data_IF_287062516967
#
_entry.id   IF_287062516967
#
_cell.length_a   1.000
_cell.length_b   1.000
_cell.length_c   1.000
_cell.angle_alpha   90.00
_cell.angle_beta   90.00
_cell.angle_gamma   90.00
#
_symmetry.space_group_name_H-M   'P 1'
#
loop_
_entity.id
_entity.type
_entity.pdbx_description
1 polymer ?
#
# COMPACT_ATOMS: atom_id res chain seq x y z
N UNK A 1 12.12 26.22 18.31
CA UNK A 1 11.41 25.26 18.77
C UNK A 1 10.31 23.99 18.11
N UNK A 2 9.48 25.36 17.07
CA UNK A 2 8.33 24.57 16.15
C UNK A 2 8.57 23.97 14.85
N UNK A 3 10.27 24.04 14.65
CA UNK A 3 10.75 23.64 13.30
C UNK A 3 10.75 21.90 13.50
N UNK A 4 11.50 21.17 14.34
CA UNK A 4 11.54 19.81 14.54
C UNK A 4 10.85 18.91 14.26
N UNK A 5 9.49 19.27 14.71
CA UNK A 5 8.47 17.99 15.00
C UNK A 5 7.99 17.76 13.61
N UNK A 6 7.89 18.59 12.11
CA UNK A 6 7.38 17.79 11.09
C UNK A 6 8.28 17.09 10.21
N UNK A 7 9.53 17.02 10.80
CA UNK A 7 10.79 16.22 9.72
C UNK A 7 10.92 14.65 10.32
N UNK A 8 9.69 13.65 11.05
CA UNK A 8 9.94 12.72 11.35
C UNK A 8 9.00 11.81 10.56
N UNK A 9 9.57 10.46 10.85
CA UNK A 9 8.96 9.26 10.08
C UNK A 9 7.77 9.44 10.33
N UNK A 10 7.57 9.31 11.75
CA UNK A 10 6.41 8.85 12.41
C UNK A 10 4.96 9.92 12.01
N UNK A 11 5.57 11.28 12.10
CA UNK A 11 4.83 12.44 11.81
C UNK A 11 4.27 12.89 10.38
N UNK A 12 5.16 11.99 9.24
CA UNK A 12 4.80 11.96 8.21
C UNK A 12 3.37 10.84 7.81
N UNK A 13 3.45 9.83 8.66
CA UNK A 13 2.40 8.90 8.46
C UNK A 13 0.97 9.59 9.01
N UNK A 14 1.21 10.99 10.22
CA UNK A 14 0.26 11.65 10.93
C UNK A 14 -0.17 12.41 9.10
N UNK A 15 0.84 12.92 8.67
CA UNK A 15 0.39 13.83 7.11
C UNK A 15 -0.47 13.28 6.74
N UNK A 16 -0.14 11.73 6.03
CA UNK A 16 -0.62 10.99 5.12
C UNK A 16 -2.16 10.67 5.86
N UNK A 17 -2.26 10.41 6.92
CA UNK A 17 -3.24 9.94 7.68
C UNK A 17 -4.23 11.31 7.18
N UNK A 18 -4.16 12.33 7.63
CA UNK A 18 -4.95 13.81 7.52
C UNK A 18 -5.15 14.03 6.19
N UNK A 19 -4.51 13.59 5.13
CA UNK A 19 -4.69 14.06 3.72
C UNK A 19 -5.62 12.91 3.41
N UNK A 20 -5.92 11.97 3.84
CA UNK A 20 -6.57 10.38 3.26
C UNK A 20 -7.82 11.47 3.89
N UNK A 21 -8.19 12.04 5.44
CA UNK A 21 -9.61 12.31 5.84
C UNK A 21 -9.48 13.53 5.22
N UNK A 22 -8.85 14.19 4.68
CA UNK A 22 -9.52 15.52 4.11
C UNK A 22 -9.33 15.11 2.38
N UNK A 23 -9.35 14.39 1.89
CA UNK A 23 -9.39 13.56 0.71
C UNK A 23 -8.55 14.82 -0.56
N UNK A 24 -7.55 14.68 0.06
CA UNK A 24 -6.13 15.25 -0.19
C UNK A 24 -5.25 14.01 -1.31
N UNK A 25 -5.72 13.23 -2.03
CA UNK A 25 -4.79 12.52 -2.71
C UNK A 25 -3.63 12.76 -3.11
N UNK A 26 -3.23 14.15 -3.61
CA UNK A 26 -1.95 14.51 -3.85
C UNK A 26 -1.09 14.44 -2.40
N UNK A 27 -1.48 15.29 -2.15
CA UNK A 27 -0.56 15.19 -0.42
C UNK A 27 -0.46 13.97 -0.23
N UNK A 28 -1.44 13.11 0.48
CA UNK A 28 -0.83 11.86 0.67
C UNK A 28 -0.02 10.83 -0.24
N UNK A 29 -0.03 11.19 -1.64
CA UNK A 29 0.84 10.25 -2.59
C UNK A 29 2.36 11.10 -2.10
N UNK A 30 2.17 12.24 -2.17
CA UNK A 30 3.57 13.09 -2.22
C UNK A 30 4.53 12.41 -1.02
N UNK A 31 4.04 11.60 -0.32
CA UNK A 31 5.07 10.75 1.08
C UNK A 31 4.47 9.18 1.01
N UNK A 32 4.61 9.28 -0.38
CA UNK A 32 4.47 7.40 -1.08
C UNK A 32 5.24 7.15 -1.92
N UNK A 33 6.60 6.35 -2.41
CA UNK A 33 6.83 5.96 -3.41
C UNK A 33 6.50 4.71 -3.96
N UNK A 34 5.22 4.78 -4.71
CA UNK A 34 4.68 3.79 -5.16
C UNK A 34 5.63 2.84 -6.72
N UNK A 35 6.30 3.28 -7.11
CA UNK A 35 7.55 2.28 -8.20
C UNK A 35 8.03 1.58 -6.83
N UNK A 36 8.84 1.91 -5.87
CA UNK A 36 9.69 1.21 -5.35
C UNK A 36 8.73 0.33 -4.28
N UNK A 37 7.54 0.48 -4.11
CA UNK A 37 6.99 -0.25 -3.36
C UNK A 37 6.13 -1.29 -3.92
N UNK A 38 5.87 -1.04 -5.52
CA UNK A 38 5.28 -2.25 -6.55
C UNK A 38 6.65 -3.26 -6.66
N UNK A 39 7.64 -2.31 -7.08
CA UNK A 39 9.07 -3.11 -7.42
C UNK A 39 9.45 -3.97 -6.55
N UNK A 40 9.50 -3.81 -4.49
CA UNK A 40 9.77 -4.33 -4.05
C UNK A 40 8.55 -5.46 -3.94
N UNK A 41 7.53 -5.49 -3.96
CA UNK A 41 6.47 -6.32 -3.68
C UNK A 41 6.66 -7.22 -4.81
N UNK A 42 6.88 -7.03 -6.19
CA UNK A 42 6.70 -7.62 -7.28
C UNK A 42 8.34 -8.82 -7.41
N UNK A 43 9.46 -8.22 -6.74
CA UNK A 43 10.79 -8.81 -6.17
C UNK A 43 10.02 -9.71 -5.80
N UNK A 44 9.22 -9.70 -4.30
CA UNK A 44 9.01 -10.71 -3.22
C UNK A 44 8.33 -12.13 -3.64
N UNK A 45 6.94 -11.10 -4.43
CA UNK A 45 5.79 -12.59 -4.29
C UNK A 45 5.58 -12.85 -5.66
N UNK A 46 6.11 -12.04 -6.61
CA UNK A 46 5.91 -11.90 -8.04
C UNK A 46 6.33 -13.79 -8.31
N UNK A 47 7.57 -14.20 -7.87
CA UNK A 47 7.58 -15.76 -8.22
C UNK A 47 6.72 -16.54 -7.03
N UNK A 48 5.45 -16.17 -6.34
CA UNK A 48 4.60 -16.85 -6.04
C UNK A 48 3.38 -16.96 -7.25
N UNK A 49 3.04 -16.07 -8.15
CA UNK A 49 1.83 -15.98 -9.07
C UNK A 49 2.41 -16.28 -10.67
N UNK A 50 3.74 -15.96 -10.72
CA UNK A 50 4.01 -15.94 -12.01
C UNK A 50 4.98 -16.84 -12.10
N UNK A 51 5.20 -18.08 -13.14
CA UNK A 51 6.09 -18.57 -13.75
C UNK A 51 7.48 -17.79 -14.31
N UNK A 52 8.28 -17.50 -13.53
CA UNK A 52 9.50 -16.55 -14.12
C UNK A 52 10.04 -17.36 -14.39
N UNK A 53 10.12 -18.82 -15.21
CA UNK A 53 11.11 -19.52 -15.88
C UNK A 53 10.74 -19.35 -17.40
N UNK A 54 9.17 -19.18 -17.59
CA UNK A 54 8.89 -18.93 -18.90
C UNK A 54 9.23 -17.53 -19.69
N UNK A 55 9.42 -17.25 -20.82
CA UNK A 55 9.55 -16.19 -21.56
C UNK A 55 8.02 -15.17 -21.40
N UNK A 56 6.64 -15.81 -21.15
CA UNK A 56 5.31 -14.82 -20.55
C UNK A 56 5.71 -14.77 -19.03
N UNK A 57 6.54 -15.01 -18.51
CA UNK A 57 6.62 -15.11 -16.96
C UNK A 57 7.33 -13.52 -17.10
N UNK A 58 8.40 -13.88 -17.59
CA UNK A 58 9.19 -12.51 -17.35
C UNK A 58 8.84 -11.47 -18.23
N UNK A 59 7.87 -11.66 -19.33
CA UNK A 59 7.40 -10.53 -19.46
C UNK A 59 6.37 -9.74 -18.96
N UNK A 60 5.50 -10.54 -18.07
CA UNK A 60 4.51 -10.19 -16.98
C UNK A 60 4.93 -9.58 -15.78
N UNK A 61 5.77 -10.20 -15.46
CA UNK A 61 6.69 -9.44 -14.35
C UNK A 61 7.53 -7.86 -14.62
N UNK A 62 7.45 -7.75 -15.77
CA UNK A 62 8.10 -6.38 -16.26
C UNK A 62 7.34 -5.39 -16.71
N UNK A 63 5.88 -6.07 -17.09
CA UNK A 63 5.02 -5.05 -17.39
C UNK A 63 4.09 -4.46 -16.34
N UNK A 64 4.28 -5.54 -15.22
CA UNK A 64 3.62 -5.16 -13.61
C UNK A 64 4.78 -4.06 -12.66
N UNK A 65 5.69 -4.18 -13.44
CA UNK A 65 6.90 -2.95 -12.65
C UNK A 65 6.50 -1.75 -13.37
N UNK A 66 6.31 -1.91 -14.79
CA UNK A 66 6.13 -0.65 -15.48
C UNK A 66 5.02 -0.55 -15.67
N UNK A 67 3.67 -0.78 -15.02
CA UNK A 67 2.47 0.26 -15.33
C UNK A 67 1.66 -0.17 -14.16
N UNK A 68 2.07 -1.02 -13.14
CA UNK A 68 1.79 -1.17 -12.15
C UNK A 68 2.00 -0.03 -11.08
N UNK A 69 2.85 1.09 -11.17
CA UNK A 69 3.11 1.57 -10.31
C UNK A 69 1.56 3.00 -10.14
N UNK A 70 1.43 3.27 -12.01
CA UNK A 70 0.39 3.72 -12.20
C UNK A 70 -1.19 3.73 -11.77
N UNK A 71 -1.58 2.32 -12.32
CA UNK A 71 -2.72 1.49 -11.52
C UNK A 71 -3.10 1.61 -10.14
N UNK A 72 -1.62 1.65 -9.57
CA UNK A 72 -1.92 1.43 -7.89
C UNK A 72 -2.30 3.03 -7.42
N UNK A 73 -1.80 4.24 -8.20
CA UNK A 73 -1.92 5.34 -7.83
C UNK A 73 -3.06 5.63 -7.90
N UNK A 74 -3.35 5.18 -9.37
CA UNK A 74 -5.19 5.76 -9.59
C UNK A 74 -5.76 5.03 -8.37
N UNK A 75 -6.21 3.42 -8.36
CA UNK A 75 -6.81 3.62 -7.43
C UNK A 75 -6.65 3.82 -5.68
N UNK A 76 -5.27 4.03 -5.49
CA UNK A 76 -5.32 4.81 -4.15
C UNK A 76 -5.96 6.35 -4.18
N UNK A 77 -5.48 6.94 -5.07
CA UNK A 77 -6.16 8.30 -5.82
C UNK A 77 -7.69 8.08 -5.43
N UNK A 78 -8.69 7.33 -6.40
CA UNK A 78 -9.88 6.99 -6.30
C UNK A 78 -10.32 7.08 -4.67
N UNK A 79 -9.57 5.95 -4.24
CA UNK A 79 -9.95 5.17 -2.95
C UNK A 79 -10.13 6.25 -1.48
N UNK A 80 -8.84 7.40 -2.03
CA UNK A 80 -8.92 8.77 -0.77
C UNK A 80 -10.33 9.62 -1.56
N UNK A 81 -9.87 9.89 -2.72
CA UNK A 81 -11.02 11.05 -3.22
C UNK A 81 -12.43 10.50 -3.11
N UNK A 82 -12.58 9.66 -3.90
CA UNK A 82 -14.16 8.34 -3.47
C UNK A 82 -14.40 7.38 -3.16
N UNK A 83 -14.17 7.11 -1.80
CA UNK A 83 -14.28 6.07 -1.10
C UNK A 83 -15.40 5.09 -1.15
N UNK A 84 -16.29 5.74 -1.32
CA UNK A 84 -17.79 5.00 -1.95
C UNK A 84 -18.26 4.93 -3.40
N UNK A 85 -17.56 4.83 -4.14
CA UNK A 85 -17.12 4.02 -5.33
C UNK A 85 -16.80 2.94 -5.34
N UNK A 86 -16.10 2.42 -4.59
CA UNK A 86 -15.52 0.89 -3.80
C UNK A 86 -16.22 0.05 -3.02
N UNK A 87 -18.01 0.79 -2.84
CA UNK A 87 -18.69 0.40 -2.06
C UNK A 87 -19.66 -0.10 -3.01
N UNK A 88 -19.53 0.53 -4.24
CA UNK A 88 -21.23 0.63 -5.32
C UNK A 88 -21.15 -1.06 -6.41
N UNK A 89 -19.91 -1.23 -6.40
CA UNK A 89 -19.58 -2.36 -7.16
C UNK A 89 -19.40 -3.96 -6.90
N UNK A 90 -20.77 -3.91 -6.33
CA UNK A 90 -21.04 -5.73 -6.35
C UNK A 90 -20.66 -5.91 -8.20
N UNK A 91 -20.04 -6.50 -8.45
CA UNK A 91 -19.65 -7.04 -10.00
C UNK A 91 -20.85 -7.91 -10.50
N UNK A 92 -21.13 -7.03 -11.38
CA UNK A 92 -22.40 -7.59 -12.01
C UNK A 92 -21.77 -8.54 -12.86
N UNK A 93 -22.33 -9.61 -12.94
CA UNK A 93 -21.59 -10.62 -13.61
C UNK A 93 -21.73 -10.72 -15.34
N UNK A 94 -20.39 -10.52 -16.04
CA UNK A 94 -19.93 -10.92 -17.40
C UNK A 94 -18.90 -10.82 -17.13
N UNK A 95 -17.95 -11.94 -16.75
CA UNK A 95 -16.47 -12.37 -17.67
C UNK A 95 -16.51 -13.88 -16.85
N UNK A 96 -16.59 -14.69 -17.65
CA UNK A 96 -15.55 -15.74 -17.65
C UNK A 96 -15.34 -16.43 -16.23
N UNK A 97 -15.44 -17.41 -15.71
CA UNK A 97 -15.32 -18.62 -15.26
C UNK A 97 -13.93 -18.47 -15.08
N UNK A 98 -12.60 -17.60 -14.70
CA UNK A 98 -11.43 -17.75 -14.13
C UNK A 98 -11.32 -18.82 -12.70
N UNK A 99 -10.83 -19.82 -11.89
CA UNK A 99 -10.65 -19.71 -10.76
C UNK A 99 -10.28 -19.01 -9.73
N UNK A 100 -10.70 -18.52 -8.56
CA UNK A 100 -10.26 -17.78 -7.78
C UNK A 100 -8.31 -17.71 -7.45
N UNK A 101 -7.77 -18.86 -7.30
CA UNK A 101 -6.60 -19.11 -7.73
C UNK A 101 -5.85 -18.66 -8.52
N UNK A 102 -6.55 -17.80 -9.63
CA UNK A 102 -5.52 -17.47 -10.94
C UNK A 102 -5.43 -16.24 -10.90
N UNK A 103 -6.08 -15.20 -9.73
CA UNK A 103 -6.04 -13.83 -9.79
C UNK A 103 -4.96 -13.12 -9.59
N UNK A 104 -4.16 -12.53 -10.68
CA UNK A 104 -2.84 -11.74 -10.49
C UNK A 104 -3.18 -10.89 -9.14
N UNK A 105 -1.96 -10.58 -8.21
CA UNK A 105 -1.55 -9.45 -7.63
C UNK A 105 -2.48 -8.22 -7.80
N UNK A 106 -2.47 -8.04 -9.27
CA UNK A 106 -3.02 -6.32 -9.91
C UNK A 106 -4.40 -6.56 -9.77
N UNK A 107 -4.85 -7.64 -10.00
CA UNK A 107 -6.08 -7.88 -10.07
C UNK A 107 -7.04 -7.67 -8.73
N UNK A 108 -6.33 -8.41 -7.50
CA UNK A 108 -6.83 -8.26 -5.90
C UNK A 108 -6.92 -6.79 -5.47
N UNK A 109 -5.64 -5.77 -6.25
CA UNK A 109 -5.55 -4.48 -5.81
C UNK A 109 -6.25 -3.80 -6.85
N UNK A 110 -6.64 -4.17 -7.76
CA UNK A 110 -7.55 -3.08 -8.46
C UNK A 110 -9.28 -3.71 -8.11
N UNK A 111 -9.28 -4.89 -7.85
CA UNK A 111 -10.91 -5.28 -7.48
C UNK A 111 -10.80 -4.02 -5.71
N UNK A 112 -9.95 -3.82 -5.10
CA UNK A 112 -10.58 -2.80 -3.78
C UNK A 112 -10.56 -3.90 -3.12
N UNK A 113 -10.35 -5.50 -3.18
CA UNK A 113 -10.48 -6.01 -1.72
C UNK A 113 -9.18 -5.71 -0.46
N UNK A 114 -8.44 -4.96 -1.15
CA UNK A 114 -6.89 -4.43 -0.15
C UNK A 114 -8.32 -3.67 0.73
N UNK A 115 -9.31 -3.21 0.44
CA UNK A 115 -9.44 -1.77 1.51
C UNK A 115 -11.32 -2.03 1.80
N UNK A 116 -11.84 -3.01 0.80
CA UNK A 116 -12.93 -3.98 1.18
C UNK A 116 -13.00 -4.27 2.93
N UNK A 117 -13.56 -3.91 3.83
CA UNK A 117 -14.28 -4.39 5.27
C UNK A 117 -12.94 -4.38 6.38
N UNK A 118 -12.41 -2.94 6.57
CA UNK A 118 -11.52 -3.24 7.36
C UNK A 118 -11.85 -1.89 8.56
N UNK A 119 -12.51 -2.13 9.18
CA UNK A 119 -13.19 -1.59 10.64
C UNK A 119 -11.78 -1.55 11.13
N UNK A 120 -10.56 -1.07 11.22
CA UNK A 120 -9.13 -1.30 11.41
C UNK A 120 -8.69 0.31 12.11
N UNK A 121 -8.44 0.37 13.58
CA UNK A 121 -8.07 1.08 14.19
C UNK A 121 -6.40 1.04 14.31
N UNK A 122 -5.98 2.41 14.41
CA UNK A 122 -4.13 2.55 14.97
C UNK A 122 -3.99 2.68 16.37
N UNK A 123 -3.64 1.77 16.96
CA UNK A 123 -3.50 1.53 18.37
C UNK A 123 -2.15 1.99 18.73
N UNK A 124 -1.11 2.27 18.13
CA UNK A 124 0.25 2.77 18.41
C UNK A 124 1.07 2.86 17.15
N UNK A 125 2.18 3.80 17.13
CA UNK A 125 3.07 3.69 16.06
C UNK A 125 4.24 3.83 17.35
N UNK A 126 5.63 3.32 16.34
CA UNK A 126 6.59 3.20 17.31
C UNK A 126 7.65 3.26 16.06
N UNK A 127 9.08 4.40 16.15
CA UNK A 127 9.72 4.89 15.17
C UNK A 127 10.96 4.06 15.53
N UNK A 128 11.58 3.21 14.45
CA UNK A 128 13.15 3.37 14.49
C UNK A 128 14.06 4.02 13.70
N UNK A 129 14.91 4.72 13.96
CA UNK A 129 15.47 5.98 12.92
C UNK A 129 16.91 5.81 12.92
N UNK A 130 17.70 4.87 11.67
CA UNK A 130 18.66 4.73 11.44
C UNK A 130 19.18 5.75 10.32
N UNK A 131 19.10 6.65 10.30
CA UNK A 131 20.02 7.86 9.76
C UNK A 131 18.67 8.54 8.45
N UNK A 132 19.17 7.63 7.41
CA UNK A 132 18.48 8.35 6.02
C UNK A 132 16.90 7.21 5.82
N UNK A 133 17.33 6.37 6.63
CA UNK A 133 15.99 4.96 7.03
C UNK A 133 15.51 4.79 7.98
N UNK A 134 13.94 4.69 7.87
CA UNK A 134 13.47 4.48 9.31
C UNK A 134 12.73 3.52 8.92
N UNK A 135 12.20 2.99 10.20
CA UNK A 135 10.87 1.69 10.40
C UNK A 135 10.13 2.12 10.89
N UNK A 136 8.98 2.33 11.01
CA UNK A 136 7.63 2.84 11.44
C UNK A 136 6.60 1.65 11.87
N UNK A 137 6.42 1.02 12.93
CA UNK A 137 5.58 -0.38 13.27
C UNK A 137 4.36 0.30 13.55
N UNK A 138 3.65 0.21 13.17
CA UNK A 138 2.41 0.54 13.25
C UNK A 138 1.56 -0.71 13.69
N UNK A 139 0.83 -0.65 15.03
CA UNK A 139 0.20 -1.50 15.66
C UNK A 139 -1.35 -1.36 15.64
N UNK A 140 -2.22 -2.04 14.56
CA UNK A 140 -3.20 -2.21 14.44
C UNK A 140 -4.38 -3.01 14.90
N UNK A 141 -5.57 -2.40 15.44
CA UNK A 141 -6.50 -3.83 15.51
C UNK A 141 -7.37 -3.57 14.40
N UNK A 142 -7.96 -4.90 14.09
CA UNK A 142 -9.19 -5.21 13.40
C UNK A 142 -10.50 -4.99 14.43
N UNK A 143 -10.94 -4.87 14.51
CA UNK A 143 -12.41 -4.66 15.52
C UNK A 143 -13.35 -6.02 15.21
N UNK A 144 -13.46 -6.01 13.98
CA UNK A 144 -14.22 -7.18 13.88
C UNK A 144 -13.86 -8.69 13.69
N UNK A 145 -12.29 -8.89 13.68
CA UNK A 145 -11.72 -9.96 13.84
C UNK A 145 -11.52 -10.07 15.13
N UNK A 146 -10.90 -9.17 16.54
CA UNK A 146 -10.68 -8.90 17.40
C UNK A 146 -9.17 -9.16 17.45
N UNK A 147 -8.61 -8.82 16.43
CA UNK A 147 -6.64 -9.20 16.54
C UNK A 147 -6.02 -7.47 16.08
N UNK A 148 -5.19 -8.24 16.92
CA UNK A 148 -3.81 -7.35 16.75
C UNK A 148 -2.73 -7.39 16.03
N UNK A 149 -2.75 -6.67 15.07
CA UNK A 149 -1.30 -6.65 14.47
C UNK A 149 -0.52 -5.68 14.21
N UNK A 150 0.92 -5.82 13.74
CA UNK A 150 2.35 -4.88 14.06
C UNK A 150 2.24 -4.90 12.54
N UNK A 151 2.39 -3.49 12.08
CA UNK A 151 2.87 -3.69 10.15
C UNK A 151 3.95 -2.47 9.94
N UNK A 152 5.18 -3.10 9.52
CA UNK A 152 5.89 -2.37 9.29
C UNK A 152 6.08 -1.72 7.90
N UNK A 153 5.71 -0.48 8.38
CA UNK A 153 6.45 0.69 7.50
C UNK A 153 7.57 1.30 6.94
N UNK A 154 8.18 0.84 6.02
CA UNK A 154 10.12 1.75 5.69
C UNK A 154 9.93 2.80 5.03
N UNK A 155 10.80 4.16 5.65
CA UNK A 155 10.62 4.82 4.97
C UNK A 155 12.10 5.32 4.96
N UNK A 156 12.01 5.85 3.73
CA UNK A 156 13.47 7.02 3.77
C UNK A 156 13.11 8.50 3.67
N UNK A 157 14.81 8.99 4.12
CA UNK A 157 14.74 10.38 4.21
C UNK A 157 14.97 10.73 2.42
N UNK A 158 14.39 11.82 1.98
CA UNK A 158 14.76 12.54 0.69
C UNK A 158 16.05 13.82 0.82
N UNK A 159 16.86 14.14 0.08
CA UNK A 159 17.30 15.37 0.45
C UNK A 159 16.68 16.53 0.86
N UNK A 160 15.34 16.77 0.65
CA UNK A 160 14.97 17.97 0.84
C UNK A 160 14.63 18.02 2.57
N UNK A 161 14.50 16.66 2.98
CA UNK A 161 13.64 16.93 4.28
C UNK A 161 12.59 15.93 4.39
N UNK A 162 11.97 15.44 3.10
CA UNK A 162 10.91 14.61 2.99
C UNK A 162 10.79 13.49 3.32
N UNK A 163 10.48 12.46 4.62
CA UNK A 163 10.40 11.41 4.80
C UNK A 163 9.06 10.66 3.31
N UNK A 164 9.41 9.56 2.74
CA UNK A 164 8.79 8.88 1.96
C UNK A 164 8.38 7.44 2.52
N UNK A 165 7.29 6.74 2.05
CA UNK A 165 7.32 5.26 2.48
C UNK A 165 7.79 5.25 0.88
N UNK A 166 8.70 3.69 1.17
CA UNK A 166 9.25 2.68 0.22
C UNK A 166 9.31 1.63 -0.01
N UNK A 167 8.57 1.27 0.93
CA UNK A 167 8.43 -0.38 1.08
C UNK A 167 6.88 -0.61 2.42
N UNK A 168 6.32 -1.85 2.07
CA UNK A 168 5.82 -2.13 3.43
C UNK A 168 5.68 -3.84 3.25
N UNK A 169 6.76 -4.16 3.86
CA UNK A 169 6.81 -6.05 3.83
C UNK A 169 5.75 -7.01 4.43
N UNK A 170 5.11 -6.54 5.42
CA UNK A 170 4.30 -6.92 5.95
C UNK A 170 2.50 -6.64 5.10
N UNK A 171 2.97 -5.85 3.85
CA UNK A 171 1.74 -5.70 3.41
C UNK A 171 0.38 -7.04 3.39
N UNK A 172 0.86 -8.29 2.50
CA UNK A 172 -0.02 -9.10 2.71
C UNK A 172 -0.38 -9.89 3.90
N UNK A 173 0.33 -9.51 5.42
CA UNK A 173 -0.40 -9.67 6.37
C UNK A 173 -2.27 -8.85 6.91
N UNK A 174 -2.08 -7.83 6.11
CA UNK A 174 -3.66 -7.00 6.54
C UNK A 174 -4.52 -7.66 5.61
N UNK A 175 -4.61 -8.88 4.92
CA UNK A 175 -5.22 -9.73 4.12
C UNK A 175 -5.46 -11.35 5.03
N UNK A 176 -4.83 -11.41 5.56
CA UNK A 176 -5.11 -12.72 6.50
C UNK A 176 -5.28 -12.60 7.95
#
# INVERSE_FOLDING_TARGET
>A
FLWYVPHTPAYTLKIIHQAVQDKDADEALRHVDIKSIVKNIVEREGNKYVDTSTPLGKATIAATKTFGPALLEDVIRTYIEDPDSFKSESPTNNTTTANDDNKSMVDRLVEGRLFKEHDVEVKNLKSEDNGDKATVTVTIQNNKKNMTKDIKVLMRHLGDGTWVIYDIPDIEDLYT
#
